data_IF_043115665288
#
_entry.id   IF_043115665288
#
_cell.length_a   1.000
_cell.length_b   1.000
_cell.length_c   1.000
_cell.angle_alpha   90.00
_cell.angle_beta   90.00
_cell.angle_gamma   90.00
#
_symmetry.space_group_name_H-M   'P 1'
#
loop_
_entity.id
_entity.type
_entity.pdbx_description
1 polymer ?
#
# COMPACT_ATOMS: atom_id res chain seq x y z
N UNK A 1 11.88 6.45 -7.11
CA UNK A 1 11.18 7.87 -6.84
C UNK A 1 9.83 7.25 -5.98
N UNK A 2 9.15 6.14 -6.59
CA UNK A 2 7.97 5.56 -5.79
C UNK A 2 8.18 4.21 -4.82
N UNK A 3 9.05 3.62 -5.36
CA UNK A 3 9.20 2.70 -4.57
C UNK A 3 9.97 2.70 -3.19
N UNK A 4 11.10 3.81 -2.97
CA UNK A 4 11.71 4.37 -1.73
C UNK A 4 10.80 4.90 -0.95
N UNK A 5 9.43 5.14 -1.08
CA UNK A 5 8.59 6.18 -0.65
C UNK A 5 7.94 4.54 0.74
N UNK A 6 7.21 3.44 0.06
CA UNK A 6 6.77 2.33 0.48
C UNK A 6 7.95 1.76 1.15
N UNK A 7 9.29 1.45 0.50
CA UNK A 7 10.09 0.91 1.34
C UNK A 7 10.85 1.86 3.31
N UNK A 8 10.78 3.34 2.71
CA UNK A 8 11.15 4.02 3.66
C UNK A 8 10.12 3.96 4.88
N UNK A 9 8.83 3.84 4.28
CA UNK A 9 7.33 3.89 5.41
C UNK A 9 7.64 2.23 6.11
N UNK A 10 7.66 1.16 4.95
CA UNK A 10 7.94 -0.10 5.80
C UNK A 10 8.84 -0.26 6.89
N UNK A 11 10.22 0.48 6.55
CA UNK A 11 11.66 0.44 7.54
C UNK A 11 11.01 1.55 8.84
N UNK A 12 10.17 2.45 8.59
CA UNK A 12 10.08 3.36 9.75
C UNK A 12 8.68 3.02 10.82
N UNK A 13 8.13 2.18 10.39
CA UNK A 13 7.01 1.57 10.82
C UNK A 13 6.76 -0.04 10.82
N UNK A 14 7.36 -0.78 11.41
CA UNK A 14 7.38 -2.12 11.08
C UNK A 14 6.13 -2.70 11.81
N UNK A 15 5.52 -1.73 12.82
CA UNK A 15 4.38 -2.60 13.59
C UNK A 15 2.82 -2.42 12.42
N UNK A 16 2.99 -2.11 11.03
CA UNK A 16 2.19 -1.72 9.85
C UNK A 16 2.41 -3.21 8.98
N UNK A 17 1.36 -3.71 8.69
CA UNK A 17 1.57 -4.58 7.61
C UNK A 17 1.30 -4.41 6.23
N UNK A 18 2.16 -4.45 5.38
CA UNK A 18 1.39 -4.22 3.72
C UNK A 18 0.42 -5.12 3.44
N UNK A 19 -0.33 -4.68 2.90
CA UNK A 19 -1.01 -5.58 2.49
C UNK A 19 -1.01 -6.10 0.72
N UNK A 20 -1.78 -7.08 0.17
CA UNK A 20 -1.28 -7.51 -1.52
C UNK A 20 -1.43 -6.34 -1.90
N UNK A 21 -0.76 -6.40 -3.39
CA UNK A 21 -1.08 -5.50 -3.99
C UNK A 21 -2.57 -5.56 -4.62
N UNK A 22 -2.83 -4.18 -5.14
CA UNK A 22 -4.29 -4.78 -6.29
C UNK A 22 -4.44 -5.38 -7.63
N UNK A 23 -5.15 -5.79 -7.81
CA UNK A 23 -5.45 -7.00 -9.30
C UNK A 23 -5.94 -6.25 -9.76
N UNK A 24 -6.43 -6.67 -11.02
CA UNK A 24 -6.95 -6.37 -12.69
C UNK A 24 -6.22 -5.07 -13.38
N UNK A 25 -6.44 -4.17 -13.53
CA UNK A 25 -5.76 -3.21 -14.75
C UNK A 25 -4.60 -2.66 -13.68
N UNK A 26 -4.29 -3.01 -12.82
CA UNK A 26 -3.22 -3.00 -11.88
C UNK A 26 -2.05 -3.84 -12.19
N UNK A 27 -0.72 -3.61 -12.45
CA UNK A 27 0.44 -4.05 -12.56
C UNK A 27 0.66 -4.19 -11.10
N UNK A 28 1.91 -5.12 -10.18
CA UNK A 28 2.42 -5.20 -9.03
C UNK A 28 3.77 -4.24 -9.42
N UNK A 29 3.97 -3.08 -8.07
CA UNK A 29 4.68 -2.73 -8.17
C UNK A 29 5.85 -2.62 -6.97
N UNK A 30 6.99 -3.23 -6.27
CA UNK A 30 7.48 -3.33 -4.98
C UNK A 30 6.08 -4.02 -4.07
N UNK A 31 5.90 -3.42 -3.10
CA UNK A 31 4.92 -3.55 -1.90
C UNK A 31 3.42 -3.48 -2.40
N UNK A 32 3.70 -2.28 -3.44
CA UNK A 32 1.94 -2.02 -3.99
C UNK A 32 1.93 -1.92 -5.70
N UNK A 33 0.69 -1.13 -6.22
CA UNK A 33 0.59 -1.71 -7.41
C UNK A 33 0.44 -0.72 -8.31
N UNK A 34 0.73 -0.34 -9.42
CA UNK A 34 0.96 0.38 -10.71
C UNK A 34 -0.36 0.67 -11.29
N UNK A 35 -1.11 1.39 -11.80
CA UNK A 35 -1.40 1.96 -13.06
C UNK A 35 -1.25 2.14 -14.31
N UNK A 36 -0.86 2.02 -15.30
CA UNK A 36 0.26 2.49 -16.42
C UNK A 36 -1.33 3.07 -16.90
N UNK A 37 -0.80 4.87 -17.51
CA UNK A 37 -1.56 5.56 -18.20
C UNK A 37 -2.54 4.52 -19.15
N UNK A 38 -1.86 3.58 -20.05
CA UNK A 38 -2.00 2.69 -21.15
C UNK A 38 -3.18 1.63 -20.65
N UNK A 39 -3.64 1.28 -19.82
CA UNK A 39 -4.58 0.38 -19.11
C UNK A 39 -5.46 0.91 -19.41
N UNK A 40 -5.79 2.37 -18.64
CA UNK A 40 -7.35 2.98 -18.80
C UNK A 40 -7.39 4.15 -19.19
N UNK A 41 -6.55 5.15 -19.97
CA UNK A 41 -6.46 6.06 -20.46
C UNK A 41 -6.28 7.24 -18.99
N UNK A 42 -5.62 6.30 -17.74
CA UNK A 42 -5.20 7.16 -16.88
C UNK A 42 -4.27 8.61 -16.79
N UNK A 43 -3.76 9.16 -15.90
CA UNK A 43 -2.24 9.88 -16.07
C UNK A 43 -1.48 9.02 -15.59
N UNK A 44 -1.69 7.84 -14.66
CA UNK A 44 -0.80 6.40 -14.25
C UNK A 44 -0.62 7.41 -12.83
N UNK A 45 -0.61 5.93 -12.02
CA UNK A 45 -1.29 6.03 -10.37
C UNK A 45 -0.54 4.97 -9.56
N UNK A 46 0.67 5.26 -8.47
CA UNK A 46 1.03 4.39 -7.90
C UNK A 46 0.01 4.05 -6.50
N UNK A 47 -0.15 2.97 -6.20
CA UNK A 47 -1.19 2.76 -5.05
C UNK A 47 -0.35 1.67 -3.56
N UNK A 48 -0.45 2.28 -2.46
CA UNK A 48 0.29 1.51 -1.48
C UNK A 48 -0.64 1.33 -0.64
N UNK A 49 -0.86 0.21 0.18
CA UNK A 49 -1.69 -0.25 1.18
C UNK A 49 -1.49 -0.88 2.33
N UNK A 50 -1.38 -0.51 3.45
CA UNK A 50 -1.27 -1.02 4.94
C UNK A 50 -2.35 -1.52 5.77
N UNK A 51 -2.12 -2.13 6.39
CA UNK A 51 -2.47 -3.04 7.32
C UNK A 51 -2.46 -2.21 8.96
N UNK A 52 -2.69 -0.87 9.84
CA UNK A 52 -2.59 -0.29 11.17
C UNK A 52 -2.68 -1.67 12.20
N UNK A 53 -1.97 -1.72 13.03
CA UNK A 53 -1.49 -2.41 14.20
C UNK A 53 -2.84 -2.36 15.17
N UNK A 54 -3.76 -3.65 15.43
CA UNK A 54 -4.96 -3.39 16.53
C UNK A 54 -3.82 -2.58 17.41
N UNK A 55 -4.79 -1.87 17.88
CA UNK A 55 -4.29 -0.83 18.90
C UNK A 55 -4.07 -1.84 20.23
N UNK A 56 -3.08 -1.80 20.99
CA UNK A 56 -2.59 -2.74 22.29
C UNK A 56 -3.92 -2.30 23.63
N UNK A 57 -4.80 -2.65 23.84
CA UNK A 57 -5.80 -2.58 24.65
C UNK A 57 -7.19 -1.41 23.99
N UNK A 58 -7.14 -1.54 22.74
CA UNK A 58 -8.84 -0.86 22.51
C UNK A 58 -9.81 -1.54 22.57
N UNK A 59 -10.34 -1.27 24.42
CA UNK A 59 -11.41 -2.07 25.16
C UNK A 59 -12.70 -1.25 24.26
N UNK A 60 -13.07 -2.07 22.93
CA UNK A 60 -14.80 -1.99 23.11
C UNK A 60 -15.28 -2.51 23.97
N UNK A 61 -15.32 -0.99 25.31
CA UNK A 61 -16.76 -1.15 25.61
C UNK A 61 -17.98 -0.29 25.12
N UNK A 62 -19.02 -1.24 25.41
CA UNK A 62 -20.25 -0.53 24.84
C UNK A 62 -20.75 -1.49 23.66
#
# INVERSE_FOLDING_TARGET
ETVGVAEGFEASHPEWSSLAPLTGPWEPWGTGAILLPQAQGSDGMVVFRWRRPAEPGGSSDG
#
